data_IF_635710062312
#
_entry.id   IF_635710062312
#
_cell.length_a   1.000
_cell.length_b   1.000
_cell.length_c   1.000
_cell.angle_alpha   90.00
_cell.angle_beta   90.00
_cell.angle_gamma   90.00
#
_symmetry.space_group_name_H-M   'P 1'
#
loop_
_entity.id
_entity.type
_entity.pdbx_description
1 polymer ?
#
# COMPACT_ATOMS: atom_id res chain seq x y z
N UNK A 1 27.58 6.04 -11.56
CA UNK A 1 27.36 5.43 -9.63
C UNK A 1 26.29 4.71 -9.56
N UNK A 2 26.30 3.47 -9.99
CA UNK A 2 25.88 2.03 -9.30
C UNK A 2 25.87 2.12 -7.95
N UNK A 3 24.53 1.46 -8.09
CA UNK A 3 23.68 0.81 -6.60
C UNK A 3 24.58 -0.24 -6.24
N UNK A 4 25.15 -0.49 -5.27
CA UNK A 4 25.77 -2.12 -4.73
C UNK A 4 24.80 -2.33 -4.20
N UNK A 5 23.52 -3.08 -4.90
CA UNK A 5 22.40 -3.61 -4.44
C UNK A 5 23.32 -5.05 -3.66
N UNK A 6 23.37 -4.94 -2.26
CA UNK A 6 23.71 -6.01 -1.48
C UNK A 6 22.59 -7.73 -1.25
N UNK A 7 22.76 -8.04 -2.19
CA UNK A 7 21.60 -9.73 -2.04
C UNK A 7 22.80 -10.32 -0.90
N UNK A 8 21.41 -9.88 0.36
CA UNK A 8 21.61 -11.02 1.20
C UNK A 8 21.05 -12.82 1.06
N UNK A 9 22.12 -13.63 0.05
CA UNK A 9 21.79 -14.73 0.40
C UNK A 9 20.98 -15.98 1.23
N UNK A 10 19.88 -16.02 1.33
CA UNK A 10 19.35 -16.88 2.08
C UNK A 10 20.09 -18.25 2.71
N UNK A 11 20.78 -17.90 3.65
CA UNK A 11 21.28 -19.68 4.20
C UNK A 11 22.10 -18.60 5.88
N UNK A 12 22.63 -18.27 5.98
CA UNK A 12 23.48 -17.80 7.20
C UNK A 12 22.88 -16.50 8.34
N UNK A 13 22.96 -16.75 9.79
CA UNK A 13 22.75 -16.03 10.74
C UNK A 13 23.65 -15.23 11.01
N UNK A 14 24.10 -14.59 10.37
CA UNK A 14 25.01 -12.97 10.31
C UNK A 14 25.08 -12.16 11.71
N UNK A 15 25.81 -11.90 12.51
CA UNK A 15 25.28 -10.98 13.39
C UNK A 15 26.45 -10.16 13.03
N UNK A 16 25.90 -8.65 12.49
CA UNK A 16 27.15 -7.41 11.91
C UNK A 16 27.11 -6.24 13.05
N UNK A 17 27.40 -6.26 14.15
CA UNK A 17 27.31 -5.13 15.11
C UNK A 17 27.65 -3.91 14.47
N UNK A 18 28.62 -3.67 13.37
CA UNK A 18 28.34 -2.67 13.00
C UNK A 18 27.31 -1.94 12.42
N UNK A 19 26.24 -2.51 11.94
CA UNK A 19 24.91 -2.35 11.37
C UNK A 19 23.89 -2.29 12.62
N UNK A 20 24.41 -2.50 13.86
CA UNK A 20 23.29 -2.48 15.32
C UNK A 20 22.58 -3.82 15.10
N UNK A 21 22.70 -4.71 13.95
CA UNK A 21 21.76 -5.95 14.08
C UNK A 21 22.33 -7.14 14.75
N UNK A 22 21.47 -7.25 15.81
CA UNK A 22 21.58 -8.20 16.72
C UNK A 22 20.67 -9.78 16.18
N UNK A 23 21.20 -10.81 16.69
CA UNK A 23 20.96 -12.30 16.53
C UNK A 23 19.86 -12.20 17.18
N UNK A 24 18.58 -12.66 16.71
CA UNK A 24 17.65 -12.87 17.36
C UNK A 24 17.07 -14.41 17.44
N UNK A 25 16.85 -14.20 18.80
CA UNK A 25 16.30 -15.95 18.87
C UNK A 25 14.84 -16.12 18.86
N UNK A 26 14.44 -14.86 18.58
CA UNK A 26 12.89 -15.13 18.96
C UNK A 26 11.63 -16.05 18.01
N UNK A 27 12.56 -16.40 16.88
CA UNK A 27 11.94 -17.60 16.00
C UNK A 27 12.22 -18.61 16.34
N UNK A 28 13.07 -19.47 17.01
CA UNK A 28 13.16 -20.48 17.60
C UNK A 28 13.18 -20.26 19.23
N UNK A 29 12.60 -19.49 19.62
CA UNK A 29 11.33 -19.15 20.86
C UNK A 29 10.21 -19.62 20.51
N UNK A 30 9.65 -18.90 19.23
CA UNK A 30 8.23 -18.70 19.27
C UNK A 30 7.86 -20.55 18.32
N UNK A 31 9.09 -21.12 17.76
CA UNK A 31 9.27 -22.80 17.11
C UNK A 31 9.11 -23.70 18.01
N UNK A 32 9.75 -23.25 18.95
CA UNK A 32 9.70 -24.14 20.44
C UNK A 32 8.33 -24.36 21.04
N UNK A 33 7.91 -23.26 21.49
CA UNK A 33 6.85 -22.18 22.15
C UNK A 33 5.33 -23.47 21.53
N UNK A 34 5.30 -23.45 20.01
CA UNK A 34 4.58 -23.84 19.04
C UNK A 34 4.57 -25.50 19.15
N UNK A 35 5.56 -26.27 19.70
CA UNK A 35 6.77 -27.45 19.20
C UNK A 35 5.72 -27.85 21.00
N UNK A 36 6.63 -27.28 22.25
CA UNK A 36 6.36 -27.87 23.49
C UNK A 36 4.66 -27.65 23.81
N UNK A 37 4.15 -26.19 23.81
CA UNK A 37 3.29 -25.56 24.64
C UNK A 37 2.09 -25.81 23.87
N UNK A 38 2.48 -26.59 22.37
CA UNK A 38 0.83 -26.49 21.46
C UNK A 38 0.65 -25.01 21.25
N UNK A 39 1.43 -23.80 21.10
CA UNK A 39 0.70 -22.58 21.05
C UNK A 39 0.98 -22.23 18.99
N UNK A 40 0.23 -21.48 19.12
CA UNK A 40 -0.29 -20.91 17.34
C UNK A 40 0.71 -19.88 16.81
N UNK A 41 2.28 -19.86 17.34
CA UNK A 41 2.72 -18.46 17.00
C UNK A 41 2.97 -18.46 15.32
N UNK A 42 2.38 -17.32 14.74
CA UNK A 42 2.73 -17.03 12.93
C UNK A 42 4.34 -17.50 12.72
N UNK A 43 4.84 -18.32 12.20
CA UNK A 43 6.37 -18.47 11.67
C UNK A 43 7.16 -18.43 10.37
N UNK A 44 6.59 -17.20 9.78
CA UNK A 44 6.73 -16.88 8.49
C UNK A 44 7.96 -16.14 8.27
N UNK A 45 8.89 -16.52 7.58
CA UNK A 45 10.24 -16.30 7.16
C UNK A 45 10.58 -14.65 7.00
N UNK A 46 9.21 -14.83 6.31
CA UNK A 46 9.51 -12.59 5.67
C UNK A 46 9.05 -11.92 6.95
N UNK A 47 8.82 -12.50 7.84
CA UNK A 47 8.20 -11.23 9.17
C UNK A 47 9.50 -11.30 10.45
N UNK A 48 10.50 -12.08 10.19
CA UNK A 48 11.86 -12.36 10.74
C UNK A 48 13.10 -11.28 10.20
N UNK A 49 12.65 -10.80 8.93
CA UNK A 49 13.56 -9.87 8.04
C UNK A 49 14.00 -8.62 9.17
N UNK A 50 15.28 -7.97 9.00
CA UNK A 50 15.85 -7.11 10.00
C UNK A 50 14.94 -5.48 9.49
N UNK A 51 14.84 -5.82 7.66
CA UNK A 51 14.31 -4.93 7.37
C UNK A 51 12.56 -4.90 6.95
N UNK A 52 11.86 -5.70 7.46
CA UNK A 52 10.53 -6.11 7.87
C UNK A 52 9.87 -4.86 8.39
N UNK A 53 10.37 -3.57 7.63
CA UNK A 53 9.18 -2.07 7.83
C UNK A 53 7.89 -2.77 7.55
N UNK A 54 6.64 -2.61 8.25
CA UNK A 54 5.34 -2.72 7.87
C UNK A 54 5.24 -1.72 7.24
N UNK A 55 5.80 -0.57 7.17
CA UNK A 55 6.32 1.16 6.80
C UNK A 55 5.30 1.39 5.43
N UNK A 56 5.63 0.49 5.14
CA UNK A 56 5.42 0.35 2.90
C UNK A 56 3.68 0.28 3.07
N UNK A 57 2.95 -0.95 3.31
CA UNK A 57 1.64 -0.41 3.60
C UNK A 57 0.94 0.61 4.59
N UNK A 58 1.35 1.15 5.52
CA UNK A 58 0.65 2.07 6.24
C UNK A 58 0.60 3.39 5.75
N UNK A 59 1.99 3.52 5.37
CA UNK A 59 2.12 5.18 5.18
C UNK A 59 2.03 5.27 3.35
N UNK A 60 1.72 4.41 2.72
CA UNK A 60 0.94 3.73 1.64
C UNK A 60 -0.45 3.95 1.62
N UNK A 61 -1.05 3.45 2.49
CA UNK A 61 -2.55 3.72 3.03
C UNK A 61 -3.03 5.33 3.18
N UNK A 62 -2.33 5.78 4.08
CA UNK A 62 -2.59 7.11 4.48
C UNK A 62 -2.24 8.17 3.66
N UNK A 63 -1.35 7.97 2.09
CA UNK A 63 -1.49 9.20 1.52
C UNK A 63 -2.20 8.54 0.38
N UNK A 64 -2.96 7.08 0.26
CA UNK A 64 -3.63 6.84 -0.71
C UNK A 64 -5.28 7.74 -0.41
N UNK A 65 -5.32 7.30 1.01
CA UNK A 65 -6.69 8.03 1.79
C UNK A 65 -7.03 9.81 1.56
N UNK A 66 -5.73 10.45 1.83
CA UNK A 66 -5.76 11.82 1.41
C UNK A 66 -6.08 12.12 0.28
N UNK A 67 -5.27 11.33 -0.35
CA UNK A 67 -5.69 11.88 -2.38
C UNK A 67 -6.80 11.35 -2.78
N UNK A 68 -7.07 10.14 -2.49
CA UNK A 68 -8.83 9.62 -3.09
C UNK A 68 -9.82 10.59 -2.21
N UNK A 69 -9.55 10.96 -1.45
CA UNK A 69 -10.64 11.89 -0.56
C UNK A 69 -10.03 13.73 -1.82
N UNK A 70 -8.83 14.17 -2.12
CA UNK A 70 -8.55 15.01 -2.76
C UNK A 70 -9.47 14.50 -4.73
N UNK A 71 -9.42 13.48 -4.49
CA UNK A 71 -10.08 12.77 -6.30
C UNK A 71 -11.94 13.34 -6.04
N UNK A 72 -12.29 12.70 -4.94
CA UNK A 72 -13.61 12.92 -4.81
C UNK A 72 -14.01 15.09 -4.49
N UNK A 73 -13.35 15.42 -3.99
CA UNK A 73 -13.21 16.99 -4.01
C UNK A 73 -13.13 17.57 -5.61
N UNK A 74 -12.08 16.88 -6.63
CA UNK A 74 -12.31 17.53 -7.78
C UNK A 74 -13.68 17.09 -8.38
N UNK A 75 -14.41 16.01 -8.55
CA UNK A 75 -15.65 15.60 -8.59
C UNK A 75 -16.40 16.40 -8.33
N UNK A 76 -16.71 16.72 -7.07
CA UNK A 76 -17.39 17.56 -6.42
C UNK A 76 -17.72 18.77 -7.08
N UNK A 77 -15.96 19.48 -7.32
CA UNK A 77 -16.30 20.85 -7.89
C UNK A 77 -16.08 21.14 -9.75
N UNK A 78 -16.37 19.66 -10.29
CA UNK A 78 -16.58 19.62 -11.87
C UNK A 78 -17.37 18.23 -11.69
N UNK A 79 -18.39 17.84 -11.90
CA UNK A 79 -19.28 16.90 -12.66
C UNK A 79 -18.62 16.01 -13.72
N UNK A 80 -18.11 17.42 -15.00
CA UNK A 80 -17.76 16.54 -15.91
C UNK A 80 -16.56 16.08 -16.04
N UNK A 81 -15.24 16.34 -15.19
CA UNK A 81 -14.03 16.25 -14.95
C UNK A 81 -13.24 14.81 -15.51
N UNK A 82 -12.43 14.70 -16.76
CA UNK A 82 -12.17 13.99 -16.87
C UNK A 82 -11.15 12.82 -16.20
N UNK A 83 -10.38 11.14 -15.94
CA UNK A 83 -9.58 11.35 -15.48
C UNK A 83 -8.14 11.39 -15.90
N UNK A 84 -8.20 12.42 -16.84
CA UNK A 84 -6.91 12.81 -17.60
C UNK A 84 -6.60 13.69 -16.85
N UNK A 85 -7.97 14.65 -16.64
CA UNK A 85 -7.55 15.97 -15.66
C UNK A 85 -7.17 15.88 -14.54
N UNK A 86 -7.74 15.15 -13.95
CA UNK A 86 -7.45 14.59 -12.66
C UNK A 86 -5.98 14.37 -12.35
N UNK A 87 -5.68 13.33 -13.27
CA UNK A 87 -4.29 13.27 -13.18
C UNK A 87 -3.62 14.42 -13.51
N UNK A 88 -3.47 15.15 -14.41
CA UNK A 88 -2.56 16.38 -14.30
C UNK A 88 -2.73 17.24 -13.38
N UNK A 89 -4.27 17.48 -12.63
CA UNK A 89 -4.24 18.47 -11.27
C UNK A 89 -3.48 17.83 -10.45
N UNK A 90 -3.35 16.68 -10.23
CA UNK A 90 -3.16 15.92 -8.07
C UNK A 90 -1.23 15.34 -8.94
N UNK A 91 -0.92 15.56 -10.29
CA UNK A 91 0.01 15.01 -10.98
C UNK A 91 0.69 13.24 -10.14
N UNK A 92 -0.26 12.79 -10.57
CA UNK A 92 -0.55 11.58 -10.15
C UNK A 92 -0.93 10.50 -11.81
N UNK A 93 -0.24 9.42 -12.22
CA UNK A 93 -0.55 8.62 -13.02
C UNK A 93 -1.72 8.29 -13.45
N UNK A 94 -2.02 7.78 -14.63
CA UNK A 94 -3.66 7.56 -15.61
C UNK A 94 -4.20 6.56 -15.01
N UNK A 95 -3.65 5.50 -14.82
CA UNK A 95 -3.56 4.60 -13.84
C UNK A 95 -4.39 3.93 -12.85
N UNK A 96 -3.29 5.41 -12.03
CA UNK A 96 -3.86 5.41 -10.81
C UNK A 96 -4.99 6.31 -10.33
N UNK A 97 -5.19 7.56 -11.44
CA UNK A 97 -6.45 7.98 -11.35
C UNK A 97 -7.91 7.15 -11.76
N UNK A 98 -7.56 6.40 -12.85
CA UNK A 98 -8.58 5.25 -13.05
C UNK A 98 -9.23 4.28 -12.33
N UNK A 99 -8.15 3.59 -11.37
CA UNK A 99 -8.63 3.07 -10.18
C UNK A 99 -9.38 3.53 -9.07
N UNK A 100 -8.21 4.87 -8.50
CA UNK A 100 -9.24 6.10 -7.59
C UNK A 100 -10.52 5.76 -7.95
N UNK A 101 -11.45 6.44 -9.49
CA UNK A 101 -12.25 6.68 -9.56
C UNK A 101 -13.14 5.38 -9.78
N UNK A 102 -12.81 3.85 -9.84
CA UNK A 102 -13.21 3.06 -9.91
C UNK A 102 -13.65 2.69 -8.55
N UNK A 103 -12.64 2.68 -7.52
CA UNK A 103 -12.98 2.64 -6.05
C UNK A 103 -14.01 3.33 -5.58
N UNK A 104 -14.02 4.72 -5.77
CA UNK A 104 -14.84 5.53 -5.23
C UNK A 104 -16.64 5.47 -5.75
N UNK A 105 -16.52 4.61 -6.99
CA UNK A 105 -18.03 3.93 -7.95
C UNK A 105 -17.82 2.69 -6.85
N UNK A 106 -17.42 1.65 -6.52
CA UNK A 106 -17.57 0.77 -5.39
C UNK A 106 -17.89 1.56 -4.25
N UNK A 107 -17.27 2.12 -3.62
CA UNK A 107 -17.56 2.65 -2.47
C UNK A 107 -19.24 3.31 -2.03
N UNK A 108 -19.77 3.79 -3.89
CA UNK A 108 -21.16 4.27 -4.02
C UNK A 108 -21.01 5.53 -3.25
N UNK A 109 -20.20 6.41 -3.23
CA UNK A 109 -19.97 8.04 -3.55
C UNK A 109 -19.91 8.57 -4.82
N UNK A 110 -19.55 7.90 -6.03
CA UNK A 110 -20.20 8.70 -7.16
C UNK A 110 -20.81 8.00 -7.73
N UNK A 111 -21.51 7.94 -8.93
CA UNK A 111 -22.55 7.54 -9.94
C UNK A 111 -22.44 8.24 -11.16
N UNK A 112 -22.05 7.57 -12.49
CA UNK A 112 -21.88 8.09 -13.53
C UNK A 112 -23.20 8.29 -14.00
N UNK A 113 -24.22 9.69 -15.01
CA UNK A 113 -25.43 9.67 -15.47
C UNK A 113 -24.85 10.20 -16.76
N UNK A 114 -25.59 9.17 -17.66
CA UNK A 114 -25.54 9.89 -19.04
C UNK A 114 -25.28 9.19 -19.71
N UNK A 115 -24.68 9.00 -21.29
CA UNK A 115 -24.22 8.22 -22.22
C UNK A 115 -22.38 7.92 -21.89
N UNK A 116 -22.45 6.81 -22.62
CA UNK A 116 -21.01 6.55 -22.31
C UNK A 116 -20.00 8.41 -23.11
N UNK A 117 -20.47 9.29 -23.54
CA UNK A 117 -19.48 9.91 -24.45
C UNK A 117 -20.04 11.24 -23.77
N UNK A 118 -21.11 11.77 -23.11
CA UNK A 118 -22.10 12.90 -22.20
C UNK A 118 -21.91 12.82 -21.25
N UNK A 119 -22.03 11.71 -20.34
CA UNK A 119 -22.44 11.23 -19.12
C UNK A 119 -21.42 12.30 -18.34
N UNK A 120 -21.99 12.72 -17.23
CA UNK A 120 -21.60 13.23 -16.28
C UNK A 120 -21.33 12.42 -14.37
N UNK A 121 -20.25 12.88 -14.20
CA UNK A 121 -20.45 12.13 -12.81
C UNK A 121 -21.10 13.23 -11.41
N UNK A 122 -21.92 12.41 -10.69
CA UNK A 122 -22.73 12.89 -10.02
C UNK A 122 -22.10 12.49 -8.81
N UNK A 123 -22.14 12.75 -7.47
CA UNK A 123 -21.50 12.74 -6.29
C UNK A 123 -23.18 12.23 -5.59
N UNK A 124 -22.83 11.17 -5.02
CA UNK A 124 -23.59 10.55 -4.04
C UNK A 124 -23.29 10.74 -2.11
N UNK A 125 -24.09 11.61 -1.63
CA UNK A 125 -23.43 11.89 -0.67
C UNK A 125 -23.81 10.68 0.35
#
# INVERSE_FOLDING_TARGET
MGEIGCWVRVGVNYEDLSKGIHKTEKYLIRFLLNLLLKENHPLKNREMHIHYIDTVNDTVKLKNDTVNDTVFDLIKKNNHITAVEISKKLKISLSTSKRRIKALKEQGKIKRIGSDKTGYWKAIE
#
